data_IF_426725347820
#
_entry.id   IF_426725347820
#
_cell.length_a   1.000
_cell.length_b   1.000
_cell.length_c   1.000
_cell.angle_alpha   90.00
_cell.angle_beta   90.00
_cell.angle_gamma   90.00
#
_symmetry.space_group_name_H-M   'P 1'
#
loop_
_entity.id
_entity.type
_entity.pdbx_description
1 polymer ?
#
# COMPACT_ATOMS: atom_id res chain seq x y z
N UNK A 1 21.13 0.04 -4.54
CA UNK A 1 20.18 1.24 -4.81
C UNK A 1 19.27 0.65 -3.83
N UNK A 2 19.17 1.35 -2.50
CA UNK A 2 18.76 0.32 -1.24
C UNK A 2 16.73 0.31 -2.06
N UNK A 3 16.39 -0.20 -1.57
CA UNK A 3 14.83 -0.68 -1.81
C UNK A 3 13.96 0.07 -0.74
N UNK A 4 13.17 -0.07 -0.51
CA UNK A 4 12.11 -0.20 0.30
C UNK A 4 11.05 -1.08 0.59
N UNK A 5 10.04 -1.55 1.27
CA UNK A 5 8.84 -2.18 1.46
C UNK A 5 8.69 -1.55 3.00
N UNK A 6 7.86 -0.72 3.21
CA UNK A 6 7.24 0.24 4.63
C UNK A 6 5.91 -0.50 4.42
N UNK A 7 5.59 -1.13 6.03
CA UNK A 7 4.60 -1.08 6.23
C UNK A 7 3.68 -0.70 7.22
N UNK A 8 2.47 -0.96 7.48
CA UNK A 8 1.33 -0.06 8.46
C UNK A 8 0.91 -0.86 8.76
N UNK A 9 1.12 -1.26 10.48
CA UNK A 9 0.73 -1.98 10.71
C UNK A 9 -0.92 -1.56 11.30
N UNK A 10 -1.80 -2.23 11.90
CA UNK A 10 -3.12 -1.69 11.63
C UNK A 10 -3.67 -2.47 12.72
N UNK A 11 -3.60 -1.85 14.08
CA UNK A 11 -4.53 -3.09 15.29
C UNK A 11 -6.27 -2.78 15.00
N UNK A 12 -6.77 -3.90 15.99
CA UNK A 12 -8.04 -3.76 15.99
C UNK A 12 -8.87 -2.93 16.64
N UNK A 13 -8.27 -1.78 17.14
CA UNK A 13 -8.56 -0.58 18.19
C UNK A 13 -8.40 0.41 17.54
N UNK A 14 -7.63 0.16 16.54
CA UNK A 14 -7.35 1.49 15.36
C UNK A 14 -8.74 2.70 14.84
N UNK A 15 -8.61 3.44 14.89
CA UNK A 15 -9.88 4.32 13.75
C UNK A 15 -9.41 4.16 12.81
N UNK A 16 -10.28 2.94 11.90
CA UNK A 16 -10.01 3.18 10.18
C UNK A 16 -10.67 4.05 9.90
N UNK A 17 -10.90 4.86 9.95
CA UNK A 17 -11.40 6.17 9.11
C UNK A 17 -10.23 6.86 8.82
N UNK A 18 -9.46 6.84 10.11
CA UNK A 18 -8.21 7.98 9.92
C UNK A 18 -6.76 7.33 9.19
N UNK A 19 -7.28 5.37 9.27
CA UNK A 19 -6.18 4.81 9.20
C UNK A 19 -6.62 4.32 7.34
N UNK A 20 -7.92 4.71 6.79
CA UNK A 20 -8.05 4.35 5.78
C UNK A 20 -7.58 6.05 4.93
N UNK A 21 -7.73 6.94 5.50
CA UNK A 21 -7.17 8.50 5.29
C UNK A 21 -5.37 8.18 4.83
N UNK A 22 -4.85 7.80 5.99
CA UNK A 22 -3.49 7.69 5.93
C UNK A 22 -3.17 6.88 5.07
N UNK A 23 -3.80 5.27 4.80
CA UNK A 23 -3.28 4.66 3.53
C UNK A 23 -3.31 5.08 2.19
N UNK A 24 -4.54 5.83 2.03
CA UNK A 24 -4.61 6.79 0.70
C UNK A 24 -3.37 7.98 0.76
N UNK A 25 -3.33 8.45 1.39
CA UNK A 25 -2.03 9.39 0.89
C UNK A 25 -0.57 8.87 1.02
N UNK A 26 -0.32 7.66 2.14
CA UNK A 26 1.48 7.02 2.07
C UNK A 26 0.75 6.29 0.88
N UNK A 27 -0.01 5.76 0.56
CA UNK A 27 0.04 4.20 -0.99
C UNK A 27 0.66 5.41 -2.01
N UNK A 28 -0.37 6.20 -2.51
CA UNK A 28 -0.92 6.90 -3.99
C UNK A 28 -0.42 8.33 -3.82
N UNK A 29 -0.03 8.95 -2.67
CA UNK A 29 0.81 10.09 -2.98
C UNK A 29 2.43 10.33 -3.79
N UNK A 30 2.00 11.37 -4.90
CA UNK A 30 3.52 10.70 -6.13
C UNK A 30 3.00 9.42 -6.58
N UNK A 31 1.84 9.00 -7.09
CA UNK A 31 1.73 7.78 -7.44
C UNK A 31 2.37 6.95 -6.91
N UNK A 32 2.61 6.33 -6.05
CA UNK A 32 3.45 5.38 -4.89
C UNK A 32 4.91 5.96 -5.40
N UNK A 33 5.56 6.88 -5.91
CA UNK A 33 7.06 6.69 -6.12
C UNK A 33 7.77 7.39 -5.22
N UNK A 34 7.40 7.05 -3.90
CA UNK A 34 8.47 7.37 -2.80
C UNK A 34 9.18 6.34 -2.11
N UNK A 35 10.15 6.19 -1.58
CA UNK A 35 10.89 5.59 -0.38
C UNK A 35 10.18 5.12 0.74
N UNK A 36 9.72 6.64 1.34
CA UNK A 36 8.61 6.24 2.22
C UNK A 36 7.52 6.09 1.94
N UNK A 37 6.73 5.66 0.70
CA UNK A 37 5.66 5.24 0.64
C UNK A 37 5.34 3.96 1.37
N UNK A 38 4.25 3.74 1.90
CA UNK A 38 3.71 2.42 2.81
C UNK A 38 2.90 1.70 1.12
N UNK A 39 3.41 0.32 1.12
CA UNK A 39 3.33 -0.41 0.37
C UNK A 39 2.93 -1.52 1.03
N UNK A 40 2.55 -1.70 2.09
CA UNK A 40 1.77 -2.90 2.60
C UNK A 40 1.39 -2.40 4.00
N UNK A 41 0.23 -2.94 4.15
CA UNK A 41 -0.84 -3.02 4.86
C UNK A 41 -1.05 -4.21 5.82
N UNK A 42 -0.29 -4.24 7.28
CA UNK A 42 -0.86 -5.51 7.97
C UNK A 42 -2.10 -5.22 8.93
N UNK A 43 -2.83 -5.85 8.27
CA UNK A 43 -4.19 -5.79 9.08
C UNK A 43 -4.58 -6.81 10.08
N UNK A 44 -4.25 -6.60 11.55
CA UNK A 44 -4.40 -7.72 12.47
C UNK A 44 -6.34 -7.73 12.48
N UNK A 45 -6.67 -9.14 12.00
CA UNK A 45 -7.67 -9.66 12.52
C UNK A 45 -8.97 -9.39 13.51
N UNK A 46 -9.71 -8.71 13.58
CA UNK A 46 -10.98 -8.76 12.16
C UNK A 46 -11.44 -7.87 11.40
N UNK A 47 -10.00 -6.67 11.49
CA UNK A 47 -10.44 -5.11 10.54
C UNK A 47 -9.75 -5.14 9.48
N UNK A 48 -9.68 -6.34 8.69
CA UNK A 48 -9.09 -6.06 7.21
C UNK A 48 -9.89 -5.48 5.98
N UNK A 49 -11.67 -6.33 6.27
CA UNK A 49 -12.67 -6.18 5.60
C UNK A 49 -13.16 -4.58 5.82
N UNK A 50 -13.53 -4.48 6.78
CA UNK A 50 -13.75 -2.96 7.30
C UNK A 50 -12.82 -1.82 6.74
N UNK A 51 -11.53 -1.82 6.59
CA UNK A 51 -10.84 -0.75 6.07
C UNK A 51 -10.55 -1.24 4.74
N UNK A 52 -10.60 -2.25 4.02
CA UNK A 52 -10.54 -2.13 2.76
C UNK A 52 -12.00 -1.54 1.91
N UNK A 53 -13.45 -1.94 2.29
CA UNK A 53 -14.15 -1.13 2.25
C UNK A 53 -13.76 0.38 2.54
N UNK A 54 -13.67 0.72 3.55
CA UNK A 54 -12.94 2.17 3.36
C UNK A 54 -11.99 2.46 2.56
N UNK A 55 -10.88 2.10 2.46
CA UNK A 55 -10.00 2.07 1.42
C UNK A 55 -10.42 2.68 0.16
N UNK A 56 -11.31 1.19 -0.67
CA UNK A 56 -12.11 1.32 -2.05
C UNK A 56 -12.74 2.56 -2.13
N UNK A 57 -13.95 2.87 -1.02
CA UNK A 57 -14.61 4.34 -1.27
C UNK A 57 -13.88 5.27 -1.36
N UNK A 58 -12.34 5.72 -0.82
CA UNK A 58 -11.58 7.18 -0.63
C UNK A 58 -11.00 6.70 -2.09
N UNK A 59 -10.36 5.39 -3.06
CA UNK A 59 -9.98 5.39 -3.98
C UNK A 59 -10.79 5.74 -5.22
N UNK A 60 -11.97 5.58 -5.01
CA UNK A 60 -12.95 5.78 -5.74
C UNK A 60 -13.32 7.20 -6.22
N UNK A 61 -12.80 8.43 -4.92
CA UNK A 61 -12.71 9.55 -5.17
C UNK A 61 -11.61 10.60 -5.55
N UNK A 62 -10.65 9.57 -5.84
CA UNK A 62 -8.85 10.34 -6.22
C UNK A 62 -9.15 10.68 -7.80
N UNK A 63 -8.86 11.88 -8.27
CA UNK A 63 -8.92 12.26 -9.83
C UNK A 63 -6.79 12.32 -9.66
N UNK A 64 -7.34 11.26 -11.01
CA UNK A 64 -5.78 10.74 -11.94
C UNK A 64 -6.15 11.85 -12.96
N UNK A 65 -4.53 12.44 -13.56
CA UNK A 65 -4.59 13.29 -14.17
C UNK A 65 -3.09 14.19 -14.45
N UNK A 66 -3.25 14.70 -15.22
CA UNK A 66 -2.40 15.89 -16.00
C UNK A 66 -1.98 16.67 -14.56
N UNK A 67 -1.02 16.59 -14.01
CA UNK A 67 -0.21 17.15 -12.98
C UNK A 67 -0.40 18.85 -12.91
N UNK A 68 -0.79 19.56 -14.14
CA UNK A 68 -0.79 20.78 -14.26
C UNK A 68 -2.50 21.34 -14.28
N UNK A 69 -3.43 20.37 -13.73
CA UNK A 69 -4.61 20.75 -13.00
C UNK A 69 -4.83 20.36 -11.79
N UNK A 70 -3.69 20.13 -10.95
CA UNK A 70 -3.63 19.73 -9.81
C UNK A 70 -4.68 18.23 -9.49
N UNK A 71 -4.26 17.16 -9.98
CA UNK A 71 -4.99 15.87 -9.69
C UNK A 71 -4.71 15.41 -7.99
N UNK A 72 -5.25 14.71 -7.66
CA UNK A 72 -4.97 13.70 -6.74
C UNK A 72 -3.73 12.68 -7.21
N UNK A 73 -3.82 12.56 -8.26
CA UNK A 73 -2.64 11.53 -8.29
C UNK A 73 -2.30 11.66 -10.20
N UNK A 74 -0.70 11.38 -10.24
CA UNK A 74 -0.21 11.80 -11.78
C UNK A 74 0.31 10.65 -12.20
N UNK A 75 0.83 10.50 -13.31
CA UNK A 75 1.36 9.33 -13.95
C UNK A 75 2.80 9.00 -13.37
N UNK A 76 2.90 7.54 -13.62
CA UNK A 76 4.43 7.02 -13.28
C UNK A 76 5.19 8.10 -14.22
N UNK A 77 6.36 7.70 -14.04
CA UNK A 77 8.18 8.03 -14.58
C UNK A 77 8.03 8.16 -16.01
N UNK A 78 8.04 6.63 -16.06
CA UNK A 78 8.31 5.88 -17.76
C UNK A 78 7.30 4.99 -18.11
N UNK A 79 7.39 5.06 -19.32
CA UNK A 79 6.69 3.70 -19.82
C UNK A 79 6.91 2.44 -19.51
N UNK A 80 8.06 2.09 -19.08
CA UNK A 80 8.86 0.67 -18.90
C UNK A 80 8.57 0.60 -17.27
N UNK A 81 8.59 1.87 -16.31
CA UNK A 81 8.19 1.68 -15.26
C UNK A 81 6.58 1.19 -14.96
N UNK A 82 5.63 1.59 -15.62
CA UNK A 82 4.31 1.52 -15.58
C UNK A 82 3.85 0.41 -16.32
N UNK A 83 4.60 -0.12 -16.95
CA UNK A 83 4.81 -1.53 -17.22
C UNK A 83 5.27 -2.45 -16.37
N UNK A 84 6.04 -2.30 -15.94
CA UNK A 84 6.95 -3.16 -14.89
C UNK A 84 5.93 -3.03 -13.79
N UNK A 85 5.22 -2.18 -12.95
CA UNK A 85 4.60 -1.61 -11.96
C UNK A 85 2.88 -2.32 -12.48
N UNK A 86 2.33 -2.07 -13.21
CA UNK A 86 1.46 -3.36 -13.68
C UNK A 86 1.61 -4.75 -13.89
N UNK A 87 2.84 -5.04 -14.41
CA UNK A 87 3.09 -6.66 -14.28
C UNK A 87 2.84 -7.61 -12.44
N UNK A 88 2.71 -6.53 -11.75
CA UNK A 88 2.81 -7.12 -10.57
C UNK A 88 1.24 -7.25 -10.00
N UNK A 89 0.38 -6.43 -10.70
CA UNK A 89 -1.03 -6.78 -10.66
C UNK A 89 -1.13 -8.38 -11.07
N UNK A 90 -0.53 -8.75 -12.00
CA UNK A 90 -0.72 -9.54 -12.42
C UNK A 90 -0.09 -11.20 -11.50
N UNK A 91 1.30 -10.60 -11.59
CA UNK A 91 1.98 -11.85 -10.56
C UNK A 91 1.05 -11.81 -8.70
N UNK A 92 0.38 -10.84 -8.45
CA UNK A 92 0.19 -10.69 -7.25
C UNK A 92 -1.53 -11.72 -7.41
N UNK A 93 -2.15 -11.41 -8.55
CA UNK A 93 -3.39 -12.50 -8.78
C UNK A 93 -3.12 -13.96 -8.80
N UNK A 94 -1.74 -14.24 -9.77
CA UNK A 94 -1.32 -15.39 -10.17
C UNK A 94 -1.33 -16.52 -8.68
N UNK A 95 -0.54 -15.65 -7.62
CA UNK A 95 0.08 -16.24 -6.83
C UNK A 95 -1.12 -16.21 -5.79
N UNK A 96 -2.48 -15.34 -5.84
CA UNK A 96 -3.48 -16.10 -4.68
C UNK A 96 -3.83 -14.95 -4.13
N UNK A 97 -3.36 -13.24 -4.90
CA UNK A 97 -4.17 -12.41 -3.93
C UNK A 97 -5.27 -11.85 -4.52
N UNK A 98 -5.99 -11.13 -3.92
CA UNK A 98 -7.52 -10.42 -4.44
C UNK A 98 -7.44 -9.37 -5.36
N UNK A 99 -7.42 -8.96 -6.33
CA UNK A 99 -7.19 -7.30 -7.03
C UNK A 99 -9.07 -6.68 -6.86
N UNK A 100 -8.39 -6.06 -5.59
CA UNK A 100 -9.99 -5.47 -5.08
C UNK A 100 -9.93 -4.26 -5.82
N UNK A 101 -9.23 -3.64 -6.25
CA UNK A 101 -8.98 -2.69 -7.08
C UNK A 101 -8.12 -2.58 -8.10
N UNK A 102 -8.79 -2.50 -9.86
CA UNK A 102 -7.65 -2.85 -10.62
C UNK A 102 -7.48 -1.33 -11.11
N UNK A 103 -6.00 -0.80 -10.94
CA UNK A 103 -5.29 0.48 -11.78
C UNK A 103 -5.55 0.44 -13.06
N UNK A 104 -5.52 -0.69 -13.82
CA UNK A 104 -5.29 -0.57 -15.18
C UNK A 104 -6.44 -0.10 -16.35
N UNK A 105 -6.31 0.07 -16.90
CA UNK A 105 -7.16 0.69 -18.17
C UNK A 105 -8.41 1.56 -17.61
N UNK A 106 -8.10 2.42 -16.93
CA UNK A 106 -8.36 3.39 -16.24
C UNK A 106 -8.71 4.89 -17.39
N UNK A 107 -10.09 5.34 -16.69
CA UNK A 107 -9.85 6.59 -17.83
C UNK A 107 -9.17 7.99 -17.23
N UNK A 108 -8.18 8.74 -18.06
CA UNK A 108 -7.80 9.86 -17.02
C UNK A 108 -7.82 11.31 -17.57
N UNK A 109 -7.85 11.95 -16.74
CA UNK A 109 -7.98 13.52 -17.15
C UNK A 109 -6.66 13.98 -17.49
N UNK A 110 -5.81 13.19 -18.66
CA UNK A 110 -4.83 12.94 -19.11
C UNK A 110 -4.18 13.00 -20.77
N UNK A 111 -3.44 13.37 -21.02
CA UNK A 111 -2.49 13.19 -22.52
C UNK A 111 -2.78 11.38 -22.77
N UNK A 112 -3.59 11.03 -23.81
CA UNK A 112 -3.69 9.94 -23.86
C UNK A 112 -2.69 9.26 -24.10
N UNK A 113 -1.19 9.21 -24.31
CA UNK A 113 0.01 9.08 -24.40
C UNK A 113 0.93 8.92 -22.89
N UNK A 114 0.11 9.19 -21.69
CA UNK A 114 0.94 9.58 -20.66
C UNK A 114 0.86 7.71 -20.25
N UNK A 115 1.79 7.87 -19.16
CA UNK A 115 2.07 6.78 -18.44
C UNK A 115 1.63 6.35 -17.10
N UNK A 116 0.10 6.20 -17.30
CA UNK A 116 -0.95 6.41 -16.50
C UNK A 116 -1.27 4.60 -16.05
N UNK A 117 -1.36 4.57 -14.67
CA UNK A 117 -1.64 3.77 -13.88
C UNK A 117 -2.65 4.48 -12.86
N UNK A 118 -3.48 3.41 -12.31
CA UNK A 118 -4.98 4.04 -11.54
C UNK A 118 -4.35 3.06 -10.04
N UNK A 119 -4.77 3.81 -8.59
CA UNK A 119 -4.56 3.42 -7.33
C UNK A 119 -4.75 1.79 -7.25
N UNK A 120 -4.27 0.51 -7.06
CA UNK A 120 -4.37 -0.81 -7.24
C UNK A 120 -4.56 -0.84 -5.68
N UNK A 121 -5.63 -1.83 -5.19
CA UNK A 121 -5.84 -2.44 -3.95
C UNK A 121 -5.64 -3.75 -4.09
N UNK A 122 -4.59 -4.05 -3.58
CA UNK A 122 -4.34 -5.91 -3.76
C UNK A 122 -4.80 -6.55 -1.87
N UNK A 123 -5.43 -7.43 -1.98
CA UNK A 123 -5.79 -8.17 -0.75
C UNK A 123 -5.48 -9.43 -0.39
N UNK A 124 -5.46 -10.34 0.84
CA UNK A 124 -4.95 -11.20 0.72
C UNK A 124 -3.49 -11.47 -0.08
N UNK A 125 -2.73 -10.71 0.05
CA UNK A 125 -1.23 -11.13 -0.48
C UNK A 125 -0.60 -11.81 0.37
N UNK A 126 -0.31 -13.04 -0.37
CA UNK A 126 0.91 -13.87 0.09
C UNK A 126 2.03 -13.20 0.27
N UNK A 127 3.08 -13.46 1.70
CA UNK A 127 4.30 -13.41 1.90
C UNK A 127 5.44 -14.00 1.05
N UNK A 128 5.09 -14.83 0.20
CA UNK A 128 5.85 -15.98 -0.55
C UNK A 128 5.72 -14.38 -1.89
N UNK A 129 4.43 -13.86 -2.49
CA UNK A 129 4.85 -13.12 -3.40
C UNK A 129 5.84 -12.41 -3.77
N UNK A 130 5.95 -11.82 -4.83
CA UNK A 130 6.88 -11.22 -5.28
C UNK A 130 5.92 -9.60 -5.60
N UNK A 131 4.85 -9.53 -5.47
CA UNK A 131 4.49 -8.23 -5.35
C UNK A 131 4.32 -8.03 -3.75
N UNK A 132 4.82 -9.50 -2.67
CA UNK A 132 5.28 -8.66 -1.43
C UNK A 132 6.67 -8.19 -1.30
N UNK A 133 7.51 -9.24 -1.99
CA UNK A 133 9.07 -9.49 -1.54
C UNK A 133 9.67 -8.64 -1.90
N UNK A 134 9.29 -8.07 -3.46
CA UNK A 134 9.97 -6.72 -4.12
C UNK A 134 9.20 -5.40 -3.80
N UNK A 135 10.09 -4.46 -4.32
CA UNK A 135 9.85 -2.71 -4.02
C UNK A 135 8.98 -2.87 -5.46
N UNK A 136 7.95 -1.94 -5.51
CA UNK A 136 6.74 -2.26 -6.72
C UNK A 136 7.87 -0.86 -7.21
N UNK A 137 7.51 0.58 -6.03
CA UNK A 137 7.61 1.64 -6.40
C UNK A 137 6.50 2.38 -7.16
N UNK A 138 5.35 1.70 -7.20
CA UNK A 138 4.24 2.88 -7.80
C UNK A 138 2.67 2.67 -7.10
N UNK A 139 1.68 2.89 -7.46
CA UNK A 139 0.15 2.86 -7.16
C UNK A 139 -0.38 1.72 -6.43
N UNK A 140 0.39 1.19 -6.12
CA UNK A 140 0.07 -0.43 -5.43
C UNK A 140 -0.18 -0.45 -4.12
N UNK A 141 -0.98 -0.57 -3.11
CA UNK A 141 -0.97 -1.29 -1.77
C UNK A 141 -1.49 -2.76 -1.89
N UNK A 142 -0.83 -3.18 -1.04
CA UNK A 142 -0.90 -4.66 -0.66
C UNK A 142 -1.68 -4.81 0.95
N UNK A 143 -2.86 -5.42 0.75
CA UNK A 143 -3.13 -5.88 2.13
C UNK A 143 -2.83 -7.31 2.38
N UNK A 144 -1.74 -7.61 4.02
CA UNK A 144 -1.83 -8.78 3.99
C UNK A 144 -1.98 -9.11 5.95
N UNK A 145 -3.23 -9.75 5.64
CA UNK A 145 -4.00 -10.50 6.74
C UNK A 145 -3.09 -10.75 7.79
N UNK A 146 -3.20 -10.44 8.91
CA UNK A 146 -2.23 -11.62 9.76
C UNK A 146 -3.24 -11.70 11.70
N UNK A 147 -3.21 -12.53 12.31
CA UNK A 147 -4.01 -13.12 13.12
C UNK A 147 -3.37 -12.15 14.43
N UNK A 148 -2.26 -11.30 14.71
CA UNK A 148 -2.20 -10.85 16.11
C UNK A 148 -0.74 -9.85 15.57
N UNK A 149 -0.66 -8.65 16.49
CA UNK A 149 0.48 -7.83 16.94
C UNK A 149 1.46 -8.51 16.54
N UNK A 150 1.88 -9.90 17.60
CA UNK A 150 3.47 -10.27 17.05
C UNK A 150 3.46 -11.09 15.78
N UNK A 151 2.32 -11.29 15.07
CA UNK A 151 3.10 -11.69 13.77
C UNK A 151 3.17 -10.38 13.03
N UNK A 152 2.23 -9.57 13.09
CA UNK A 152 2.66 -8.09 12.45
C UNK A 152 4.21 -7.76 12.48
N UNK A 153 4.64 -7.74 13.53
CA UNK A 153 6.40 -7.56 14.20
C UNK A 153 7.23 -7.91 13.87
N UNK A 154 6.84 -9.27 13.83
CA UNK A 154 7.53 -10.67 13.18
C UNK A 154 7.96 -10.18 11.94
N UNK A 155 6.82 -10.30 10.97
CA UNK A 155 6.88 -10.10 9.47
C UNK A 155 7.78 -8.72 8.86
N UNK A 156 7.28 -7.24 10.33
CA UNK A 156 8.31 -6.37 9.85
C UNK A 156 9.39 -6.39 9.66
N UNK A 157 9.92 -7.26 10.92
CA UNK A 157 11.27 -7.44 11.26
C UNK A 157 12.28 -8.45 10.66
N UNK A 158 11.20 -9.45 9.61
CA UNK A 158 11.62 -10.07 9.06
C UNK A 158 12.35 -9.63 7.31
N UNK A 159 11.60 -8.30 7.24
CA UNK A 159 11.89 -7.78 5.91
C UNK A 159 13.03 -7.28 5.25
N UNK A 160 14.04 -7.34 4.87
CA UNK A 160 15.17 -7.00 3.91
C UNK A 160 15.19 -5.44 4.29
N UNK A 161 14.47 -4.76 4.31
CA UNK A 161 14.45 -3.39 3.92
C UNK A 161 14.29 -2.83 5.50
N UNK A 162 14.61 -1.83 6.23
CA UNK A 162 14.71 -1.02 7.76
C UNK A 162 14.31 0.62 7.38
N UNK A 163 13.48 1.02 6.31
CA UNK A 163 13.33 2.22 6.13
C UNK A 163 12.36 3.29 6.61
N UNK A 164 11.25 2.59 6.34
CA UNK A 164 9.96 3.12 7.66
C UNK A 164 8.65 2.01 8.02
N UNK A 165 7.88 2.62 8.86
CA UNK A 165 7.06 1.36 9.55
C UNK A 165 6.31 2.24 10.25
N UNK A 166 4.86 2.13 10.34
CA UNK A 166 3.74 2.74 11.39
C UNK A 166 2.90 1.75 11.77
N UNK A 167 2.37 2.26 12.93
CA UNK A 167 1.26 1.65 13.51
C UNK A 167 0.27 2.39 14.34
N UNK A 168 -0.93 2.20 13.41
CA UNK A 168 -2.23 2.40 14.24
C UNK A 168 -3.16 1.98 14.91
N UNK A 169 -3.36 2.58 16.34
CA UNK A 169 -3.77 2.25 17.36
C UNK A 169 -4.15 3.04 18.40
N UNK A 170 -5.35 3.03 19.29
CA UNK A 170 -5.58 3.79 19.99
C UNK A 170 -5.23 3.43 21.64
N UNK A 171 -4.17 2.43 21.42
CA UNK A 171 -3.59 2.02 22.71
C UNK A 171 -2.33 2.34 22.89
N UNK A 172 -1.72 3.55 24.01
CA UNK A 172 -0.40 3.72 23.97
C UNK A 172 0.34 2.86 24.38
N UNK A 173 -0.03 1.66 25.12
CA UNK A 173 0.71 0.50 25.34
C UNK A 173 1.48 -0.17 24.32
N UNK A 174 0.07 -0.54 23.11
CA UNK A 174 0.73 -0.89 22.25
C UNK A 174 2.00 -0.40 21.52
N UNK A 175 1.33 1.06 21.44
CA UNK A 175 1.93 1.89 20.40
C UNK A 175 3.66 2.14 21.13
N UNK A 176 3.72 2.01 22.29
CA UNK A 176 5.17 2.14 22.78
C UNK A 176 5.84 0.78 23.18
N UNK A 177 5.37 -0.56 23.15
CA UNK A 177 5.67 -1.67 22.80
C UNK A 177 6.02 -2.09 21.39
N UNK A 178 5.60 -1.43 20.36
CA UNK A 178 5.96 -1.16 18.89
C UNK A 178 7.47 -0.73 18.63
N UNK A 179 7.36 0.34 19.38
CA UNK A 179 8.75 1.91 18.97
C UNK A 179 9.94 0.83 20.01
N UNK A 180 9.65 -0.27 20.64
CA UNK A 180 10.64 -0.75 21.54
C UNK A 180 10.93 -2.34 20.46
N UNK A 181 10.58 -3.02 20.19
CA UNK A 181 10.28 -4.03 19.30
C UNK A 181 10.77 -4.06 17.67
N UNK A 182 10.56 -2.98 17.29
CA UNK A 182 10.68 -2.20 16.00
C UNK A 182 11.99 -2.66 15.46
N UNK A 183 12.62 -3.06 14.05
CA UNK A 183 13.86 -2.72 14.02
C UNK A 183 13.64 -2.63 12.74
N UNK A 184 13.60 -1.26 12.55
CA UNK A 184 13.19 -0.21 11.61
C UNK A 184 13.96 1.17 11.77
N UNK A 185 14.48 1.42 11.31
CA UNK A 185 15.41 3.08 11.30
C UNK A 185 16.73 2.91 12.08
#
# INVERSE_FOLDING_TARGET
LGGAKNHMLVLPDADLDLVADSAINAGFGSAGERCMAVSVLLAVEPVADDLIEKITERISKLRIGDGRREPDMGPLVTEAHRDKVASYIDIAAADGATVVVDGRGIDVDGEKDGFWLGPTLLDNVPTTSRAYTEEIFGPVLSVVRVASYEEGVELINSGQFGNGTAIFTNDGGAARRFQTEIQVG
#
